data_IF_406648445877
#
_entry.id   IF_406648445877
#
_cell.length_a   1.000
_cell.length_b   1.000
_cell.length_c   1.000
_cell.angle_alpha   90.00
_cell.angle_beta   90.00
_cell.angle_gamma   90.00
#
_symmetry.space_group_name_H-M   'P 1'
#
loop_
_entity.id
_entity.type
_entity.pdbx_description
1 polymer ?
#
# COMPACT_ATOMS: atom_id res chain seq x y z
N UNK A 1 -33.23 9.07 9.91
CA UNK A 1 -32.23 9.90 9.96
C UNK A 1 -31.06 9.37 11.45
N UNK A 2 -30.31 8.52 10.48
CA UNK A 2 -29.21 8.33 9.56
C UNK A 2 -29.13 7.17 9.09
N UNK A 3 -29.45 6.94 7.76
CA UNK A 3 -29.61 5.52 6.76
C UNK A 3 -27.96 5.16 6.29
N UNK A 4 -27.14 5.12 7.23
CA UNK A 4 -25.93 4.27 6.96
C UNK A 4 -25.88 3.28 7.62
N UNK A 5 -25.43 2.04 6.48
CA UNK A 5 -25.88 0.86 7.17
C UNK A 5 -23.98 0.40 8.53
N UNK A 6 -23.60 -0.24 9.04
CA UNK A 6 -22.64 -0.45 9.79
C UNK A 6 -20.92 -0.37 8.72
N UNK A 7 -21.62 -1.17 7.96
CA UNK A 7 -20.02 -1.55 6.82
C UNK A 7 -19.69 0.20 6.27
N UNK A 8 -20.67 1.42 6.50
CA UNK A 8 -20.44 2.69 5.54
C UNK A 8 -19.68 3.61 7.32
N UNK A 9 -20.08 2.74 8.13
CA UNK A 9 -19.27 3.95 9.02
C UNK A 9 -17.72 3.40 9.43
N UNK A 10 -18.08 1.93 9.87
CA UNK A 10 -16.31 1.24 9.44
C UNK A 10 -15.69 1.71 7.88
N UNK A 11 -15.95 1.54 7.30
CA UNK A 11 -15.76 2.38 5.84
C UNK A 11 -14.53 4.05 5.92
N UNK A 12 -16.12 4.80 6.37
CA UNK A 12 -15.20 6.23 6.75
C UNK A 12 -14.15 6.21 7.81
N UNK A 13 -14.86 5.63 8.46
CA UNK A 13 -13.33 5.20 9.70
C UNK A 13 -12.19 5.08 9.14
N UNK A 14 -12.11 3.91 8.82
CA UNK A 14 -11.17 3.36 8.47
C UNK A 14 -10.10 4.15 7.49
N UNK A 15 -10.75 4.92 6.19
CA UNK A 15 -10.29 5.85 5.79
C UNK A 15 -9.80 7.14 5.76
N UNK A 16 -10.87 7.67 6.92
CA UNK A 16 -10.14 8.45 8.06
C UNK A 16 -8.74 8.36 8.76
N UNK A 17 -8.54 7.38 9.07
CA UNK A 17 -7.59 6.34 9.72
C UNK A 17 -6.20 6.41 9.30
N UNK A 18 -6.59 5.64 7.90
CA UNK A 18 -5.56 5.40 6.38
C UNK A 18 -4.96 6.79 6.19
N UNK A 19 -5.88 7.62 5.88
CA UNK A 19 -5.02 8.76 5.32
C UNK A 19 -4.28 9.40 6.69
N UNK A 20 -4.70 9.64 7.91
CA UNK A 20 -4.60 9.95 9.16
C UNK A 20 -2.84 9.68 9.56
N UNK A 21 -2.87 8.21 9.27
CA UNK A 21 -1.77 7.54 9.29
C UNK A 21 -0.94 7.84 8.00
N UNK A 22 -1.32 7.68 6.78
CA UNK A 22 -0.14 8.13 5.67
C UNK A 22 0.24 9.44 5.60
N UNK A 23 -0.38 10.53 6.00
CA UNK A 23 0.30 12.02 6.27
C UNK A 23 1.13 11.94 7.66
N UNK A 24 1.11 11.03 8.95
CA UNK A 24 2.55 10.99 9.50
C UNK A 24 2.96 10.50 9.20
N UNK A 25 3.48 9.11 8.42
CA UNK A 25 4.29 9.00 7.78
C UNK A 25 5.16 10.31 6.92
N UNK A 26 4.32 11.00 6.44
CA UNK A 26 5.70 11.84 5.77
C UNK A 26 5.91 12.99 6.61
N UNK A 27 5.23 13.37 7.88
CA UNK A 27 5.72 14.31 9.01
C UNK A 27 6.54 13.76 9.94
N UNK A 28 6.69 12.43 9.51
CA UNK A 28 7.37 11.66 10.82
C UNK A 28 9.13 11.83 10.54
N UNK A 29 9.73 12.74 11.49
CA UNK A 29 11.28 12.82 11.67
C UNK A 29 12.11 11.65 11.13
N UNK A 30 11.73 10.75 12.53
CA UNK A 30 12.33 9.65 12.82
C UNK A 30 11.52 8.99 11.60
N UNK A 31 12.85 7.67 10.66
CA UNK A 31 12.45 6.69 9.46
C UNK A 31 11.63 5.74 10.29
N UNK A 32 12.49 5.15 11.42
CA UNK A 32 11.51 4.34 12.28
C UNK A 32 10.11 4.38 12.34
N UNK A 33 10.07 5.72 12.88
CA UNK A 33 8.51 5.79 13.63
C UNK A 33 7.60 5.65 12.11
N UNK A 34 8.23 6.52 11.02
CA UNK A 34 7.46 6.73 9.81
C UNK A 34 7.21 5.14 9.27
N UNK A 35 7.99 4.36 9.14
CA UNK A 35 7.60 3.07 8.44
C UNK A 35 6.45 2.38 9.51
N UNK A 36 6.31 2.26 11.03
CA UNK A 36 5.55 2.61 12.03
C UNK A 36 4.01 2.82 11.03
N UNK A 37 4.18 3.92 11.38
CA UNK A 37 2.83 4.42 10.53
C UNK A 37 2.44 3.84 9.38
N UNK A 38 3.50 3.60 8.29
CA UNK A 38 3.09 2.66 7.12
C UNK A 38 2.48 1.28 7.48
N UNK A 39 3.22 0.66 8.55
CA UNK A 39 2.27 -0.41 8.77
C UNK A 39 1.25 -0.01 9.43
N UNK A 40 0.94 0.56 9.80
CA UNK A 40 -0.33 1.14 10.57
C UNK A 40 -1.47 1.51 9.42
N UNK A 41 -1.37 1.74 8.29
CA UNK A 41 -2.06 2.69 7.52
C UNK A 41 -2.15 1.20 6.28
N UNK A 42 -1.29 -0.02 6.16
CA UNK A 42 -1.40 -0.88 5.66
C UNK A 42 -2.70 -2.42 6.34
N UNK A 43 -2.40 -1.93 7.52
CA UNK A 43 -3.68 -2.76 8.31
C UNK A 43 -5.30 -1.96 8.31
N UNK A 44 -4.93 -0.65 8.19
CA UNK A 44 -6.62 0.32 7.77
C UNK A 44 -6.78 -0.34 6.04
N UNK A 45 -5.72 -0.53 4.65
CA UNK A 45 -5.55 -1.00 3.92
C UNK A 45 -6.75 -2.26 3.67
N UNK A 46 -5.91 -2.94 4.39
CA UNK A 46 -6.28 -4.46 4.54
C UNK A 46 -7.76 -4.59 5.42
N UNK A 47 -8.68 -3.82 6.43
CA UNK A 47 -9.48 -4.02 6.52
C UNK A 47 -10.65 -3.18 5.53
N UNK A 48 -9.85 -2.49 4.60
CA UNK A 48 -10.62 -2.12 3.55
C UNK A 48 -11.47 -3.18 2.36
N UNK A 49 -10.02 -4.33 2.20
CA UNK A 49 -10.07 -5.21 1.73
C UNK A 49 -11.16 -6.26 2.26
N UNK A 50 -11.37 -6.79 3.55
CA UNK A 50 -12.32 -7.20 4.24
C UNK A 50 -14.06 -6.38 3.69
N UNK A 51 -14.04 -5.22 4.20
CA UNK A 51 -15.40 -4.49 3.80
C UNK A 51 -15.89 -4.92 2.33
N UNK A 52 -14.74 -4.59 1.34
CA UNK A 52 -15.24 -5.07 -0.28
C UNK A 52 -15.08 -6.58 -0.47
N UNK A 53 -15.10 -7.61 0.65
CA UNK A 53 -15.20 -9.18 0.22
C UNK A 53 -13.98 -9.81 -0.47
N UNK A 54 -12.90 -8.75 -0.46
CA UNK A 54 -11.72 -8.84 -0.69
C UNK A 54 -10.51 -9.64 -0.17
N UNK A 55 -11.36 -10.86 0.62
CA UNK A 55 -10.74 -12.20 1.55
C UNK A 55 -8.97 -12.35 1.44
N UNK A 56 -8.90 -13.47 0.47
CA UNK A 56 -7.54 -13.73 -0.36
C UNK A 56 -6.32 -12.01 -0.26
N UNK A 57 -6.94 -11.12 -0.75
CA UNK A 57 -6.42 -10.15 -0.76
C UNK A 57 -6.23 -8.84 0.65
N UNK A 58 -6.90 -9.27 1.64
CA UNK A 58 -6.78 -8.92 2.70
C UNK A 58 -5.19 -9.42 3.38
N UNK A 59 -5.50 -11.08 3.29
CA UNK A 59 -4.38 -11.96 4.35
C UNK A 59 -3.39 -11.77 3.23
N UNK A 60 -3.27 -11.70 1.98
CA UNK A 60 -1.57 -11.35 1.17
C UNK A 60 -1.17 -10.36 1.27
N UNK A 61 -2.06 -8.94 2.11
CA UNK A 61 -1.43 -7.75 2.03
C UNK A 61 -0.87 -7.73 3.29
N UNK A 62 -1.84 -8.47 4.53
CA UNK A 62 -0.81 -8.26 5.46
C UNK A 62 0.23 -8.95 5.50
N UNK A 63 0.64 -10.48 5.76
CA UNK A 63 1.29 -11.23 5.17
C UNK A 63 2.74 -11.04 4.37
N UNK A 64 2.23 -10.31 3.52
CA UNK A 64 3.76 -9.95 2.29
C UNK A 64 3.90 -8.88 2.30
N UNK A 65 3.26 -7.48 2.37
CA UNK A 65 3.09 -6.10 2.72
C UNK A 65 3.46 -5.77 3.92
N UNK A 66 2.76 -5.45 4.95
CA UNK A 66 3.14 -5.52 6.62
C UNK A 66 4.10 -6.20 7.09
N UNK A 67 3.90 -8.16 6.74
CA UNK A 67 4.24 -8.69 7.17
C UNK A 67 6.83 -9.08 7.01
N UNK A 68 6.58 -9.37 5.62
CA UNK A 68 7.63 -9.67 4.77
C UNK A 68 8.36 -8.50 4.44
N UNK A 69 7.54 -7.62 3.75
CA UNK A 69 8.72 -6.60 3.16
C UNK A 69 8.57 -5.29 4.43
N UNK A 70 7.77 -4.49 4.82
CA UNK A 70 7.99 -3.27 5.91
C UNK A 70 8.98 -4.13 7.18
N UNK A 71 9.05 -5.81 7.59
CA UNK A 71 9.83 -6.18 8.64
C UNK A 71 11.24 -5.55 7.60
N UNK A 72 11.56 -6.51 6.74
CA UNK A 72 12.52 -6.05 6.03
C UNK A 72 13.21 -4.63 5.59
N UNK A 73 12.06 -3.62 5.45
CA UNK A 73 12.77 -2.02 5.61
C UNK A 73 13.12 -1.97 6.84
N UNK A 74 11.91 -2.16 8.03
CA UNK A 74 12.22 -1.68 9.34
C UNK A 74 13.92 -1.96 9.72
N UNK A 75 13.89 -3.19 9.52
CA UNK A 75 15.26 -4.37 9.92
C UNK A 75 16.35 -3.30 9.36
N UNK A 76 16.38 -2.91 7.62
CA UNK A 76 17.17 -2.00 7.09
C UNK A 76 17.84 -0.59 7.41
N UNK A 77 16.28 -0.41 7.91
CA UNK A 77 16.87 1.66 8.00
C UNK A 77 17.06 1.35 9.74
N UNK A 78 17.22 0.48 10.13
CA UNK A 78 17.69 0.26 11.76
C UNK A 78 19.03 0.36 11.94
N UNK A 79 19.83 -0.61 10.96
CA UNK A 79 21.07 -1.25 10.86
C UNK A 79 21.75 -0.09 9.88
N UNK A 80 20.84 0.94 9.13
CA UNK A 80 21.79 2.18 8.79
C UNK A 80 21.25 3.28 9.74
N UNK A 81 22.54 3.99 10.15
CA UNK A 81 22.35 5.39 10.91
C UNK A 81 21.75 6.34 10.22
N UNK A 82 20.43 6.27 9.78
CA UNK A 82 19.60 7.41 9.50
C UNK A 82 19.81 8.95 10.34
N UNK A 83 20.18 8.76 10.99
CA UNK A 83 20.21 9.98 11.95
C UNK A 83 20.93 10.91 11.99
N UNK A 84 20.98 11.34 10.93
CA UNK A 84 21.75 12.37 10.12
C UNK A 84 21.29 13.70 10.23
N UNK A 85 21.21 14.47 11.47
CA UNK A 85 21.49 15.70 11.64
C UNK A 85 21.95 16.28 10.44
N UNK A 86 21.09 17.07 9.37
CA UNK A 86 21.33 17.77 8.22
C UNK A 86 20.51 17.71 7.06
N UNK A 87 19.22 18.26 7.42
CA UNK A 87 18.38 18.83 6.70
C UNK A 87 19.02 20.13 5.77
N UNK A 88 19.86 20.41 4.85
CA UNK A 88 19.87 21.74 4.56
C UNK A 88 18.24 22.15 4.15
N UNK A 89 18.14 23.13 4.95
CA UNK A 89 16.74 24.01 4.70
C UNK A 89 16.26 24.20 3.49
N UNK A 90 15.60 22.54 3.04
CA UNK A 90 15.26 22.98 1.29
C UNK A 90 14.26 24.51 1.59
N UNK A 91 14.87 24.95 0.63
CA UNK A 91 14.34 25.95 0.14
C UNK A 91 12.84 26.76 0.12
N UNK A 92 11.70 27.56 0.98
CA UNK A 92 10.90 27.74 0.88
C UNK A 92 10.33 27.19 -0.39
N UNK A 93 10.90 27.53 -1.33
CA UNK A 93 10.21 27.45 -3.05
C UNK A 93 9.79 25.81 -3.23
N UNK A 94 10.50 24.67 -2.71
CA UNK A 94 10.46 23.22 -2.78
C UNK A 94 9.25 22.84 -1.89
N UNK A 95 9.00 23.38 -0.61
CA UNK A 95 7.89 22.75 -0.14
C UNK A 95 6.31 23.67 -1.01
N UNK A 96 6.78 24.96 -1.11
CA UNK A 96 5.59 25.67 -2.60
C UNK A 96 5.52 24.59 -3.21
N UNK A 97 6.12 24.23 -4.40
CA UNK A 97 6.22 23.48 -5.38
C UNK A 97 5.53 21.99 -5.37
N UNK A 98 6.16 21.51 -4.11
CA UNK A 98 5.14 19.86 -3.61
C UNK A 98 4.01 20.41 -2.67
N UNK A 99 3.48 21.59 -2.44
CA UNK A 99 2.25 21.95 -1.92
C UNK A 99 1.12 22.13 -3.14
N UNK A 100 1.79 22.93 -4.32
CA UNK A 100 1.51 23.36 -5.94
C UNK A 100 1.27 21.85 -6.08
N UNK A 101 2.22 21.45 -6.20
CA UNK A 101 1.71 19.50 -7.50
C UNK A 101 0.95 18.92 -6.49
N UNK A 102 0.70 18.81 -5.11
CA UNK A 102 -0.15 18.22 -4.03
C UNK A 102 -1.23 18.44 -4.27
N UNK A 103 -1.65 19.50 -4.35
CA UNK A 103 -3.04 20.60 -4.32
C UNK A 103 -3.80 20.35 -5.72
N UNK A 104 -2.98 20.35 -7.19
CA UNK A 104 -3.34 20.18 -8.46
C UNK A 104 -3.54 18.53 -8.39
N UNK A 105 -2.97 17.87 -7.99
CA UNK A 105 -3.49 16.10 -8.03
C UNK A 105 -4.64 16.21 -7.11
N UNK A 106 -4.62 16.64 -6.31
CA UNK A 106 -6.10 16.81 -5.38
C UNK A 106 -7.37 17.33 -6.00
N UNK A 107 -7.11 18.58 -6.90
CA UNK A 107 -7.86 19.22 -7.49
C UNK A 107 -8.68 18.74 -9.08
N UNK A 108 -7.12 17.78 -9.74
CA UNK A 108 -7.98 16.50 -10.30
C UNK A 108 -7.91 15.50 -9.93
N UNK A 109 -8.16 15.09 -9.35
CA UNK A 109 -9.17 13.84 -8.44
C UNK A 109 -9.97 14.49 -7.36
N UNK A 110 -10.38 15.10 -7.22
CA UNK A 110 -12.17 16.02 -6.78
C UNK A 110 -12.81 15.83 -8.41
N UNK A 111 -12.02 16.33 -9.27
CA UNK A 111 -12.83 16.94 -10.62
C UNK A 111 -13.24 15.52 -11.18
N UNK A 112 -12.33 14.66 -11.36
CA UNK A 112 -12.72 12.89 -11.80
C UNK A 112 -13.98 12.69 -10.80
N UNK A 113 -14.05 12.48 -9.45
CA UNK A 113 -15.16 12.09 -8.93
C UNK A 113 -16.05 12.68 -9.24
N UNK A 114 -16.17 13.70 -9.45
CA UNK A 114 -17.75 14.54 -9.74
C UNK A 114 -18.49 13.97 -11.27
N UNK A 115 -17.08 13.46 -11.87
CA UNK A 115 -17.70 13.55 -13.36
C UNK A 115 -18.31 12.17 -13.19
N UNK A 116 -17.79 11.36 -12.40
CA UNK A 116 -17.89 9.88 -11.92
C UNK A 116 -19.00 9.58 -11.72
N UNK A 117 -20.36 10.31 -11.35
CA UNK A 117 -21.67 10.14 -10.60
C UNK A 117 -22.28 8.99 -11.58
N UNK A 118 -22.08 9.48 -13.29
CA UNK A 118 -22.10 8.93 -14.86
C UNK A 118 -22.45 7.25 -14.68
N UNK A 119 -21.42 6.86 -13.74
CA UNK A 119 -20.64 5.44 -14.38
C UNK A 119 -21.81 5.04 -12.81
N UNK A 120 -22.94 4.07 -14.03
CA UNK A 120 -23.34 3.28 -12.99
C UNK A 120 -23.11 2.61 -11.93
N UNK A 121 -23.80 2.16 -10.54
CA UNK A 121 -23.18 1.32 -9.57
C UNK A 121 -23.20 0.34 -9.92
N UNK A 122 -22.37 -0.76 -10.35
CA UNK A 122 -22.48 -1.77 -10.59
C UNK A 122 -22.79 -2.74 -9.64
N UNK A 123 -23.76 -3.07 -9.42
CA UNK A 123 -24.60 -4.03 -8.40
C UNK A 123 -23.17 -5.05 -8.52
N UNK A 124 -22.72 -4.94 -6.85
CA UNK A 124 -21.85 -6.15 -6.33
C UNK A 124 -22.48 -7.48 -6.67
N UNK A 125 -21.61 -7.74 -7.58
CA UNK A 125 -22.22 -9.13 -8.38
C UNK A 125 -20.88 -10.20 -7.77
N UNK A 126 -21.99 -11.18 -7.10
CA UNK A 126 -21.48 -12.57 -6.38
C UNK A 126 -20.30 -12.33 -5.21
N UNK A 127 -20.66 -13.35 -4.20
CA UNK A 127 -20.17 -13.46 -3.00
C UNK A 127 -18.51 -14.19 -3.45
N UNK A 128 -18.25 -14.47 -4.63
CA UNK A 128 -17.16 -15.34 -4.39
C UNK A 128 -15.84 -14.44 -5.48
N UNK A 129 -16.22 -13.03 -5.61
CA UNK A 129 -14.91 -12.19 -5.89
C UNK A 129 -14.46 -12.30 -5.04
N UNK A 130 -13.07 -12.99 -4.55
CA UNK A 130 -12.22 -12.59 -2.79
C UNK A 130 -12.04 -13.43 -2.72
N UNK A 131 -11.94 -15.22 -3.01
CA UNK A 131 -12.10 -16.46 -2.60
C UNK A 131 -10.80 -17.21 -3.28
N UNK A 132 -9.76 -17.71 -2.19
CA UNK A 132 -8.86 -18.27 -2.93
C UNK A 132 -8.71 -19.48 -3.75
N UNK A 133 -10.11 -20.23 -3.85
CA UNK A 133 -10.63 -20.83 -5.15
C UNK A 133 -10.61 -20.62 -6.24
N UNK A 134 -11.39 -19.63 -6.24
CA UNK A 134 -11.24 -18.74 -7.87
C UNK A 134 -10.34 -17.97 -8.49
N UNK A 135 -9.36 -17.56 -7.18
CA UNK A 135 -8.14 -16.91 -7.76
C UNK A 135 -7.03 -18.25 -8.29
N UNK A 136 -7.08 -19.01 -8.01
CA UNK A 136 -6.33 -20.32 -7.90
C UNK A 136 -6.99 -20.58 -9.52
N UNK A 137 -7.90 -20.50 -9.46
CA UNK A 137 -8.50 -21.30 -11.37
C UNK A 137 -7.64 -19.91 -12.36
N UNK A 138 -8.29 -18.55 -12.02
CA UNK A 138 -7.60 -17.44 -13.16
C UNK A 138 -6.63 -17.32 -12.99
N UNK A 139 -5.48 -17.88 -11.70
CA UNK A 139 -3.79 -17.82 -12.13
C UNK A 139 -3.54 -18.83 -13.07
N UNK A 140 -4.28 -20.12 -13.07
CA UNK A 140 -3.85 -21.06 -13.46
C UNK A 140 -4.57 -21.61 -15.12
N UNK A 141 -5.16 -20.37 -15.28
CA UNK A 141 -6.39 -20.53 -16.62
C UNK A 141 -5.60 -19.14 -17.86
N UNK A 142 -6.08 -18.41 -17.01
CA UNK A 142 -6.14 -17.01 -18.19
C UNK A 142 -4.88 -16.19 -18.00
N UNK A 143 -4.20 -16.43 -16.57
CA UNK A 143 -2.48 -15.39 -15.85
C UNK A 143 -1.69 -16.60 -16.00
N UNK A 144 -2.25 -17.09 -16.59
CA UNK A 144 -0.71 -18.65 -16.73
C UNK A 144 0.62 -18.03 -17.17
N UNK A 145 1.16 -17.82 -18.09
CA UNK A 145 1.84 -16.58 -18.37
C UNK A 145 2.42 -16.00 -17.87
N UNK A 146 1.64 -14.87 -16.97
CA UNK A 146 2.31 -13.65 -16.24
C UNK A 146 2.57 -14.52 -14.93
N UNK A 147 2.06 -15.62 -14.21
CA UNK A 147 2.40 -16.12 -13.24
C UNK A 147 3.67 -17.09 -13.31
N UNK A 148 3.73 -17.77 -14.25
CA UNK A 148 5.55 -18.00 -14.57
C UNK A 148 6.63 -17.22 -15.07
N UNK A 149 6.43 -16.21 -15.61
CA UNK A 149 7.30 -14.58 -15.38
C UNK A 149 7.24 -14.79 -13.97
N UNK A 150 6.37 -14.20 -12.70
CA UNK A 150 6.25 -13.88 -11.66
C UNK A 150 7.31 -15.16 -11.16
N UNK A 151 6.97 -16.15 -11.41
CA UNK A 151 8.59 -17.78 -10.83
C UNK A 151 9.75 -17.33 -10.71
N UNK A 152 9.77 -16.73 -12.20
CA UNK A 152 11.32 -16.80 -13.01
C UNK A 152 11.51 -15.55 -12.19
N UNK A 153 10.51 -14.02 -12.15
CA UNK A 153 11.48 -13.11 -11.49
C UNK A 153 11.41 -13.29 -9.69
N UNK A 154 10.82 -14.06 -9.13
CA UNK A 154 11.18 -14.70 -7.78
C UNK A 154 12.51 -15.20 -7.22
N UNK A 155 12.78 -16.01 -8.42
CA UNK A 155 13.86 -17.35 -8.54
C UNK A 155 15.16 -15.74 -8.72
N UNK A 156 14.92 -15.08 -9.57
CA UNK A 156 16.31 -13.88 -10.49
C UNK A 156 16.28 -13.26 -8.50
N UNK A 157 15.27 -12.85 -8.82
CA UNK A 157 15.33 -11.89 -7.46
C UNK A 157 16.56 -12.54 -6.22
N UNK A 158 16.03 -13.88 -5.88
CA UNK A 158 16.63 -14.69 -4.59
C UNK A 158 18.15 -14.91 -4.87
N UNK A 159 18.62 -15.43 -6.27
CA UNK A 159 19.97 -15.54 -6.80
C UNK A 159 20.73 -13.95 -6.79
N UNK A 160 19.85 -13.19 -7.42
CA UNK A 160 20.46 -11.65 -7.29
C UNK A 160 20.79 -11.34 -5.46
N UNK A 161 19.49 -11.59 -4.81
CA UNK A 161 19.95 -11.16 -3.26
C UNK A 161 21.17 -12.03 -2.75
N UNK A 162 21.42 -13.18 -3.37
CA UNK A 162 22.16 -14.04 -2.76
C UNK A 162 23.44 -13.38 -2.90
N UNK A 163 24.01 -13.35 -4.78
CA UNK A 163 24.94 -12.93 -5.22
C UNK A 163 25.37 -11.77 -4.65
N UNK A 164 24.99 -10.88 -3.76
CA UNK A 164 25.14 -9.10 -3.90
C UNK A 164 25.64 -9.62 -2.17
N UNK A 165 24.94 -10.08 -1.62
CA UNK A 165 25.13 -10.84 -0.10
C UNK A 165 26.07 -11.44 0.32
N UNK A 166 26.44 -12.57 -1.12
CA UNK A 166 28.46 -12.98 -0.36
C UNK A 166 29.60 -12.64 -0.26
N UNK A 167 29.99 -11.94 0.77
CA UNK A 167 31.31 -11.62 1.20
C UNK A 167 32.35 -12.02 0.34
N UNK A 168 33.12 -11.64 -0.38
CA UNK A 168 34.41 -12.13 -1.20
C UNK A 168 35.43 -12.49 -0.11
N UNK A 169 35.80 -13.69 0.37
CA UNK A 169 36.52 -14.52 0.91
C UNK A 169 37.57 -14.27 -0.17
N UNK A 170 38.39 -13.10 -0.30
CA UNK A 170 40.25 -13.09 -0.65
C UNK A 170 41.16 -13.96 0.23
#
# INVERSE_FOLDING_TARGET
>A
MLGYTITQWLFGILSFLSIMFGLMVVFSRNPVNSVLYLVMTFFCIAGHYLLLNAQFLAVVHIVVYAGAIMVLFLFVIMLMDLNQENEPQKAWLIKLIAGIAGGMLLFVLVGSLKGSEQLGLAQYGSSQIGTVKNLGKVLFSEFLFPFEIASILLLAALVGSIMIGKKDIK
#
